data_IF_957143049674
#
_entry.id   IF_957143049674
#
_cell.length_a   1.000
_cell.length_b   1.000
_cell.length_c   1.000
_cell.angle_alpha   90.00
_cell.angle_beta   90.00
_cell.angle_gamma   90.00
#
_symmetry.space_group_name_H-M   'P 1'
#
loop_
_entity.id
_entity.type
_entity.pdbx_description
1 polymer ?
#
# COMPACT_ATOMS: atom_id res chain seq x y z
N UNK A 1 -31.71 0.03 50.68
CA UNK A 1 -33.47 1.04 49.40
C UNK A 1 -31.89 1.39 48.63
N UNK A 2 -31.36 0.76 47.25
CA UNK A 2 -31.69 0.52 46.00
C UNK A 2 -32.45 2.11 45.25
N UNK A 3 -31.23 2.09 44.32
CA UNK A 3 -32.20 2.73 42.81
C UNK A 3 -30.39 2.43 42.04
N UNK A 4 -30.90 1.47 40.89
CA UNK A 4 -30.08 1.34 40.22
C UNK A 4 -30.30 2.18 38.86
N UNK A 5 -29.50 3.28 38.24
CA UNK A 5 -29.65 4.03 37.31
C UNK A 5 -29.13 3.20 36.11
N UNK A 6 -29.79 2.90 35.13
CA UNK A 6 -29.01 2.55 33.58
C UNK A 6 -28.92 4.02 32.83
N UNK A 7 -27.66 4.04 32.32
CA UNK A 7 -27.19 5.02 31.34
C UNK A 7 -27.28 4.37 30.08
N UNK A 8 -28.41 4.53 29.25
CA UNK A 8 -28.65 3.63 28.15
C UNK A 8 -27.48 4.56 27.16
N UNK A 9 -26.21 4.50 26.64
CA UNK A 9 -25.85 5.18 25.59
C UNK A 9 -26.44 4.57 24.36
N UNK A 10 -27.21 5.90 23.85
CA UNK A 10 -27.59 5.93 22.43
C UNK A 10 -26.62 6.30 21.64
N UNK A 11 -25.71 5.26 20.35
CA UNK A 11 -24.73 5.35 19.30
C UNK A 11 -25.88 6.19 18.55
N UNK A 12 -25.33 7.30 17.95
CA UNK A 12 -26.09 8.25 16.81
C UNK A 12 -24.98 8.01 15.64
N UNK A 13 -25.43 6.83 15.13
CA UNK A 13 -24.71 6.68 13.46
C UNK A 13 -25.55 7.92 12.49
N UNK A 14 -23.98 8.08 12.03
CA UNK A 14 -24.31 9.94 11.29
C UNK A 14 -24.39 9.28 9.88
N UNK A 15 -25.20 8.67 9.57
CA UNK A 15 -25.15 8.68 7.87
C UNK A 15 -25.07 9.98 7.14
N UNK A 16 -24.23 9.83 6.26
CA UNK A 16 -23.93 10.78 5.20
C UNK A 16 -24.49 10.18 4.19
N UNK A 17 -25.65 10.83 4.07
CA UNK A 17 -26.52 10.47 2.34
C UNK A 17 -25.30 11.23 1.30
N UNK A 18 -24.83 10.65 0.21
CA UNK A 18 -24.19 10.93 -0.34
C UNK A 18 -25.81 10.91 -1.84
N UNK A 19 -25.56 12.36 -2.37
CA UNK A 19 -27.03 12.72 -3.40
C UNK A 19 -26.54 11.65 -4.75
N UNK A 20 -27.19 10.70 -5.06
CA UNK A 20 -26.94 10.08 -6.20
C UNK A 20 -27.76 10.97 -7.41
N UNK A 21 -26.46 11.05 -8.59
CA UNK A 21 -27.69 11.26 -9.49
C UNK A 21 -27.62 10.12 -10.42
N UNK A 22 -29.55 10.08 -11.04
CA UNK A 22 -29.54 8.96 -11.27
C UNK A 22 -29.47 8.72 -13.07
N UNK A 23 -28.84 7.94 -13.50
CA UNK A 23 -28.66 7.63 -14.91
C UNK A 23 -27.78 6.52 -15.50
N UNK A 24 -28.24 5.49 -15.98
CA UNK A 24 -28.12 3.84 -16.91
C UNK A 24 -27.75 2.83 -16.17
N UNK A 25 -29.20 2.32 -16.42
CA UNK A 25 -29.19 0.83 -16.43
C UNK A 25 -28.23 0.01 -17.45
N UNK A 26 -27.00 0.08 -17.30
CA UNK A 26 -26.02 -1.09 -17.86
C UNK A 26 -25.81 -2.39 -17.02
N UNK A 27 -26.64 -3.07 -17.89
CA UNK A 27 -26.80 -4.55 -17.39
C UNK A 27 -25.29 -5.16 -16.64
N UNK A 28 -25.16 -5.10 -15.52
CA UNK A 28 -24.04 -5.74 -14.75
C UNK A 28 -24.27 -7.54 -14.93
N UNK A 29 -23.65 -7.45 -15.88
CA UNK A 29 -22.95 -9.03 -16.08
C UNK A 29 -22.18 -9.47 -14.79
N UNK A 30 -22.03 -10.74 -14.47
CA UNK A 30 -22.25 -11.05 -13.24
C UNK A 30 -20.16 -11.11 -13.13
N UNK A 31 -19.72 -10.38 -12.51
CA UNK A 31 -18.08 -9.86 -12.60
C UNK A 31 -17.80 -11.37 -11.76
N UNK A 32 -17.07 -11.92 -12.99
CA UNK A 32 -16.43 -13.64 -12.42
C UNK A 32 -15.54 -13.09 -11.75
N UNK A 33 -15.25 -13.54 -10.54
CA UNK A 33 -14.21 -13.18 -9.87
C UNK A 33 -12.45 -13.46 -10.59
N UNK A 34 -11.95 -12.23 -10.91
CA UNK A 34 -10.77 -12.57 -11.86
C UNK A 34 -9.88 -12.77 -10.59
N UNK A 35 -9.33 -13.40 -10.78
CA UNK A 35 -8.57 -14.27 -9.54
C UNK A 35 -7.52 -13.22 -9.07
N UNK A 36 -7.37 -12.81 -7.81
CA UNK A 36 -6.47 -11.87 -7.17
C UNK A 36 -5.18 -12.20 -7.15
N UNK A 37 -4.32 -11.01 -7.58
CA UNK A 37 -3.19 -10.83 -8.01
C UNK A 37 -1.89 -11.24 -6.96
N UNK A 38 -0.73 -11.30 -6.81
CA UNK A 38 0.11 -11.10 -5.60
C UNK A 38 0.30 -9.84 -6.38
N UNK A 39 0.65 -8.84 -6.72
CA UNK A 39 0.70 -7.43 -7.20
C UNK A 39 1.13 -7.05 -6.11
N UNK A 40 2.97 -6.27 -6.45
CA UNK A 40 3.92 -5.72 -5.29
C UNK A 40 2.87 -4.30 -4.47
N UNK A 41 2.53 -3.70 -5.67
CA UNK A 41 1.77 -2.72 -5.07
C UNK A 41 0.41 -2.66 -5.22
N UNK A 42 -0.41 -1.77 -4.76
CA UNK A 42 -1.89 -1.96 -5.12
C UNK A 42 -2.64 -1.62 -6.55
N UNK A 43 -3.16 -2.15 -6.91
CA UNK A 43 -3.83 -1.88 -8.07
C UNK A 43 -5.09 -0.96 -7.92
N UNK A 44 -5.29 -0.10 -9.06
CA UNK A 44 -6.24 0.97 -8.89
C UNK A 44 -8.02 0.58 -8.36
N UNK A 45 -8.26 0.92 -7.19
CA UNK A 45 -9.68 0.59 -7.17
C UNK A 45 -9.65 -0.98 -6.64
N UNK A 46 -8.89 -1.42 -5.76
CA UNK A 46 -8.85 -2.07 -4.72
C UNK A 46 -9.89 -2.29 -3.51
N UNK A 47 -10.80 -3.33 -3.77
CA UNK A 47 -11.78 -3.12 -2.44
C UNK A 47 -10.82 -3.85 -1.27
N UNK A 48 -10.82 -3.22 -0.12
CA UNK A 48 -10.73 -3.77 0.95
C UNK A 48 -10.69 -5.52 1.12
N UNK A 49 -11.54 -6.23 0.92
CA UNK A 49 -11.51 -7.94 0.56
C UNK A 49 -10.24 -8.20 -0.40
N UNK A 50 -10.21 -7.58 -1.45
CA UNK A 50 -8.77 -7.91 -2.45
C UNK A 50 -7.72 -7.77 -1.98
N UNK A 51 -7.26 -6.28 -1.23
CA UNK A 51 -6.30 -5.91 -0.20
C UNK A 51 -5.79 -7.00 0.11
N UNK A 52 -6.82 -7.34 1.58
CA UNK A 52 -6.52 -8.55 2.34
C UNK A 52 -5.83 -9.65 1.37
N UNK A 53 -6.51 -10.10 0.50
CA UNK A 53 -6.18 -11.42 -0.31
C UNK A 53 -5.11 -11.50 -0.91
N UNK A 54 -4.14 -9.71 -1.09
CA UNK A 54 -3.39 -9.80 -2.27
C UNK A 54 -1.88 -9.55 -1.16
N UNK A 55 -2.62 -8.96 0.56
CA UNK A 55 -1.17 -9.10 1.16
C UNK A 55 -0.86 -10.66 1.80
N UNK A 56 -2.27 -11.30 1.81
CA UNK A 56 -1.44 -12.65 2.05
C UNK A 56 -1.07 -13.56 1.33
N UNK A 57 -1.01 -13.28 -0.20
CA UNK A 57 -0.65 -13.65 -1.19
C UNK A 57 0.81 -13.28 -1.09
N UNK A 58 0.96 -12.02 -0.97
CA UNK A 58 2.78 -11.31 -1.06
C UNK A 58 3.52 -12.25 0.22
N UNK A 59 2.68 -12.11 1.41
CA UNK A 59 3.48 -12.77 2.54
C UNK A 59 3.58 -13.97 2.32
N UNK A 60 3.10 -14.65 1.78
CA UNK A 60 3.37 -16.59 1.48
C UNK A 60 4.19 -16.72 0.27
N UNK A 61 4.40 -15.55 -0.50
CA UNK A 61 5.29 -15.47 -1.73
C UNK A 61 6.98 -15.51 -0.87
N UNK A 62 6.67 -14.48 -0.29
CA UNK A 62 7.71 -13.58 -0.13
C UNK A 62 8.28 -14.81 1.45
N UNK A 63 7.55 -15.25 1.92
CA UNK A 63 8.25 -16.58 3.30
C UNK A 63 8.96 -17.57 2.19
N UNK A 64 8.51 -17.82 0.88
CA UNK A 64 8.82 -18.72 0.58
C UNK A 64 10.20 -18.59 -0.28
N UNK A 65 10.56 -17.14 -0.43
CA UNK A 65 11.52 -16.71 -1.62
C UNK A 65 12.49 -16.42 -0.47
N UNK A 66 12.28 -16.16 0.96
CA UNK A 66 12.91 -15.77 1.66
C UNK A 66 13.69 -16.94 2.49
N UNK A 67 13.60 -17.84 1.92
CA UNK A 67 13.75 -19.35 1.85
C UNK A 67 13.02 -20.15 3.34
N UNK A 68 13.14 -21.58 3.65
CA UNK A 68 12.62 -22.35 4.49
C UNK A 68 12.13 -21.67 5.48
N UNK A 69 10.77 -22.19 6.26
CA UNK A 69 9.97 -20.92 7.27
C UNK A 69 11.05 -21.46 8.19
N UNK A 70 11.29 -20.57 9.02
CA UNK A 70 11.64 -20.91 10.59
C UNK A 70 10.20 -21.54 11.45
N UNK A 71 10.50 -22.31 12.46
CA UNK A 71 9.06 -22.49 13.11
C UNK A 71 8.03 -21.88 13.08
N UNK A 72 8.80 -20.57 13.45
CA UNK A 72 7.96 -18.98 13.69
C UNK A 72 7.07 -18.84 12.22
N UNK A 73 7.22 -19.13 11.04
CA UNK A 73 6.66 -19.01 9.58
C UNK A 73 5.11 -19.07 10.20
N UNK A 74 4.74 -20.49 11.14
CA UNK A 74 2.98 -20.56 11.13
C UNK A 74 2.29 -19.84 12.02
N UNK A 75 3.28 -19.57 13.24
CA UNK A 75 2.80 -18.49 13.73
C UNK A 75 2.85 -17.36 13.28
N UNK A 76 2.94 -16.79 12.46
CA UNK A 76 2.67 -15.86 11.62
C UNK A 76 1.60 -15.75 10.30
N UNK A 77 1.76 -16.89 9.76
CA UNK A 77 0.36 -17.35 9.31
C UNK A 77 -1.01 -17.63 9.78
N UNK A 78 -0.87 -17.80 11.23
CA UNK A 78 -1.88 -17.75 12.47
C UNK A 78 -2.34 -16.52 12.55
N UNK A 79 -0.89 -15.25 12.71
CA UNK A 79 -2.11 -13.59 12.77
C UNK A 79 -2.35 -13.34 11.29
N UNK A 80 -1.78 -13.88 10.58
CA UNK A 80 -2.74 -13.42 9.01
C UNK A 80 -3.79 -13.65 9.26
N UNK A 81 -4.03 -15.00 9.25
CA UNK A 81 -5.47 -15.63 9.75
C UNK A 81 -6.11 -15.13 10.16
N UNK A 82 -5.99 -14.98 11.42
CA UNK A 82 -7.03 -14.31 12.71
C UNK A 82 -7.23 -12.58 12.73
N UNK A 83 -6.02 -12.12 11.40
CA UNK A 83 -6.53 -10.72 11.78
C UNK A 83 -8.17 -10.27 11.22
N UNK A 84 -8.62 -11.00 10.79
CA UNK A 84 -10.26 -10.98 9.96
C UNK A 84 -10.75 -11.58 10.64
N UNK A 85 -12.22 -11.45 11.28
CA UNK A 85 -13.33 -12.37 11.41
C UNK A 85 -13.77 -13.37 10.31
N UNK A 86 -15.13 -13.84 10.66
CA UNK A 86 -15.54 -14.58 9.96
C UNK A 86 -16.40 -14.02 8.92
N UNK A 87 -17.01 -12.30 9.14
CA UNK A 87 -17.67 -11.79 8.77
C UNK A 87 -16.60 -10.91 7.08
N UNK A 88 -14.88 -11.34 7.63
CA UNK A 88 -13.96 -10.40 6.73
C UNK A 88 -13.70 -9.17 7.36
N UNK A 89 -14.37 -8.77 8.89
CA UNK A 89 -13.43 -7.39 9.12
C UNK A 89 -12.59 -7.59 9.82
N UNK A 90 -11.73 -6.68 9.99
CA UNK A 90 -10.62 -7.37 11.09
C UNK A 90 -10.76 -7.21 12.46
N UNK A 91 -10.26 -8.38 12.44
CA UNK A 91 -10.56 -9.02 14.32
C UNK A 91 -9.34 -8.39 15.09
N UNK A 92 -9.98 -7.92 16.34
CA UNK A 92 -8.83 -7.34 17.21
C UNK A 92 -7.49 -8.46 17.76
N UNK A 93 -6.82 -8.02 17.64
CA UNK A 93 -5.39 -9.09 18.11
C UNK A 93 -4.62 -8.47 19.43
N UNK A 94 -4.44 -9.24 20.01
CA UNK A 94 -3.61 -9.13 21.28
C UNK A 94 -2.45 -8.36 20.77
N UNK A 95 -2.24 -6.90 20.78
CA UNK A 95 -1.00 -6.61 20.45
C UNK A 95 0.47 -7.15 20.80
N UNK A 96 0.35 -7.44 22.15
CA UNK A 96 1.60 -8.39 22.48
C UNK A 96 2.30 -9.42 21.92
N UNK A 97 0.61 -10.38 21.49
CA UNK A 97 0.53 -11.58 20.78
C UNK A 97 1.65 -11.53 19.46
N UNK A 98 0.75 -10.59 18.75
CA UNK A 98 1.22 -10.36 17.22
C UNK A 98 2.99 -9.63 17.01
N UNK A 99 3.10 -8.56 18.14
CA UNK A 99 4.61 -8.77 18.17
C UNK A 99 5.35 -9.18 18.75
N UNK A 100 4.98 -10.47 19.85
CA UNK A 100 5.77 -11.62 20.55
C UNK A 100 6.04 -12.22 19.36
N UNK A 101 5.63 -12.85 18.25
CA UNK A 101 5.70 -13.33 16.79
C UNK A 101 6.17 -12.48 15.82
N UNK A 102 6.19 -11.23 15.65
CA UNK A 102 7.04 -10.77 15.00
C UNK A 102 8.64 -10.68 15.38
N UNK A 103 8.79 -11.00 16.61
CA UNK A 103 10.15 -10.21 17.19
C UNK A 103 10.71 -11.96 16.70
N UNK A 104 9.87 -13.23 17.23
CA UNK A 104 10.50 -14.61 17.20
C UNK A 104 11.00 -14.53 15.66
N UNK A 105 10.25 -14.11 14.69
CA UNK A 105 10.19 -14.31 13.29
C UNK A 105 11.65 -13.44 12.47
N UNK A 106 11.71 -11.81 13.24
CA UNK A 106 13.07 -11.39 12.83
C UNK A 106 14.44 -11.97 13.06
N UNK A 107 14.07 -12.52 14.99
CA UNK A 107 15.65 -13.16 15.32
C UNK A 107 16.10 -14.52 14.56
N UNK A 108 14.84 -15.33 14.11
CA UNK A 108 15.07 -16.33 13.13
C UNK A 108 15.91 -15.91 12.15
N UNK A 109 16.00 -14.99 11.53
CA UNK A 109 16.31 -14.32 10.25
C UNK A 109 17.93 -13.56 10.80
N UNK A 110 17.88 -13.63 11.63
CA UNK A 110 19.77 -12.64 12.52
C UNK A 110 20.32 -13.57 11.52
N UNK A 111 21.55 -13.12 11.05
CA UNK A 111 22.98 -13.74 11.16
C UNK A 111 23.11 -14.50 10.03
N UNK A 112 21.53 -14.71 8.98
CA UNK A 112 20.58 -14.97 7.72
C UNK A 112 21.80 -14.11 6.76
N UNK A 113 21.51 -14.77 5.23
CA UNK A 113 22.05 -13.86 4.50
C UNK A 113 21.12 -12.31 4.15
N UNK A 114 21.56 -11.33 3.60
CA UNK A 114 21.10 -10.23 3.12
C UNK A 114 19.92 -10.16 2.52
N UNK A 115 19.24 -11.30 2.17
CA UNK A 115 18.22 -11.65 1.06
C UNK A 115 16.85 -11.97 1.90
N UNK A 116 17.70 -13.27 2.92
CA UNK A 116 17.27 -13.55 4.29
C UNK A 116 16.37 -12.71 4.88
N UNK A 117 17.32 -11.76 5.57
CA UNK A 117 17.15 -10.83 6.17
C UNK A 117 16.13 -9.90 5.48
N UNK A 118 16.50 -8.96 4.64
CA UNK A 118 15.11 -8.12 3.78
C UNK A 118 13.92 -8.90 4.08
N UNK A 119 14.15 -10.15 3.41
CA UNK A 119 12.53 -10.97 3.03
C UNK A 119 11.52 -10.73 4.63
N UNK A 120 12.82 -11.18 5.74
CA UNK A 120 11.88 -11.40 6.98
C UNK A 120 11.28 -9.59 7.36
N UNK A 121 11.98 -8.78 7.22
CA UNK A 121 11.67 -7.76 7.15
C UNK A 121 10.46 -6.72 6.22
N UNK A 122 10.40 -7.47 5.30
CA UNK A 122 9.44 -7.13 3.99
C UNK A 122 7.93 -8.16 4.46
N UNK A 123 8.41 -8.69 5.36
CA UNK A 123 7.15 -9.95 5.71
C UNK A 123 6.31 -9.32 6.58
N UNK A 124 7.87 -8.68 7.89
CA UNK A 124 6.88 -8.28 9.13
C UNK A 124 6.80 -6.98 8.82
N UNK A 125 6.63 -6.23 7.88
CA UNK A 125 6.19 -5.13 7.56
C UNK A 125 4.37 -5.74 7.45
N UNK A 126 4.52 -6.04 6.22
CA UNK A 126 3.23 -6.10 5.91
C UNK A 126 2.34 -6.91 6.71
N UNK A 127 2.87 -8.18 7.97
CA UNK A 127 2.08 -8.86 8.73
C UNK A 127 1.58 -7.63 9.46
N UNK A 128 2.24 -6.36 10.17
CA UNK A 128 1.84 -6.02 11.23
C UNK A 128 1.42 -5.11 10.53
N UNK A 129 1.09 -4.86 9.18
CA UNK A 129 -0.11 -3.78 8.86
C UNK A 129 -1.55 -4.18 8.36
N UNK A 130 -1.61 -5.82 8.59
CA UNK A 130 -2.77 -6.39 8.75
C UNK A 130 -2.85 -6.64 9.88
N UNK A 131 -2.83 -7.34 10.70
CA UNK A 131 -2.72 -7.38 12.35
C UNK A 131 -2.95 -6.23 13.21
N UNK A 132 -2.51 -4.64 12.16
CA UNK A 132 -2.17 -3.76 13.09
C UNK A 132 -3.34 -2.54 12.50
N UNK A 133 -4.46 -2.93 13.18
CA UNK A 133 -5.77 -2.47 12.69
C UNK A 133 -5.69 -0.97 13.95
N UNK A 134 -5.94 0.37 13.81
CA UNK A 134 -5.94 1.44 14.59
C UNK A 134 -7.11 0.96 15.70
N UNK A 135 -6.14 0.30 17.35
CA UNK A 135 -6.70 0.20 17.70
C UNK A 135 -7.59 1.27 19.09
N UNK A 136 -8.90 1.61 18.46
CA UNK A 136 -9.69 2.74 19.09
C UNK A 136 -9.41 2.57 20.93
N UNK A 137 -8.76 3.67 21.01
CA UNK A 137 -7.86 3.70 22.70
C UNK A 137 -8.87 4.58 23.45
N UNK A 138 -9.40 4.08 24.03
CA UNK A 138 -10.10 4.95 25.19
C UNK A 138 -9.09 4.27 26.29
N UNK A 139 -8.10 3.97 26.58
CA UNK A 139 -7.20 3.68 27.99
C UNK A 139 -5.42 2.99 26.81
N UNK A 140 -4.76 3.80 27.33
CA UNK A 140 -3.81 3.30 26.91
C UNK A 140 -3.14 2.48 27.67
N UNK A 141 -3.62 0.80 27.33
CA UNK A 141 -3.06 -0.25 28.27
C UNK A 141 -1.65 -0.09 28.66
N UNK A 142 -1.04 -1.04 29.45
CA UNK A 142 0.17 -1.08 30.02
C UNK A 142 0.59 -2.19 28.85
N UNK A 143 0.13 -2.74 28.18
CA UNK A 143 0.30 -3.68 27.35
C UNK A 143 0.98 -2.80 26.04
N UNK A 144 0.13 -2.17 25.50
CA UNK A 144 0.31 -1.30 24.49
C UNK A 144 1.52 -0.62 24.53
N UNK A 145 2.12 0.20 25.81
CA UNK A 145 2.90 0.95 26.15
C UNK A 145 4.21 -0.44 25.70
N UNK A 146 4.59 -1.33 26.62
CA UNK A 146 5.29 -2.67 26.27
C UNK A 146 5.36 -2.86 24.45
N UNK A 147 4.58 -3.45 24.14
CA UNK A 147 3.88 -3.78 22.25
C UNK A 147 5.12 -2.44 21.85
N UNK A 148 4.87 -1.41 22.27
CA UNK A 148 5.08 -0.45 21.71
C UNK A 148 6.66 -0.21 21.56
N UNK A 149 7.15 -0.06 22.84
CA UNK A 149 8.27 -0.18 23.27
C UNK A 149 9.21 -1.13 22.89
N UNK A 150 8.59 -2.55 22.51
CA UNK A 150 9.36 -3.83 21.94
C UNK A 150 9.57 -3.84 20.41
N UNK A 151 8.35 -3.24 19.61
CA UNK A 151 8.12 -2.79 18.61
C UNK A 151 9.74 -1.96 17.96
N UNK A 152 9.45 -0.80 18.69
CA UNK A 152 10.57 -0.01 18.41
C UNK A 152 12.37 -0.44 18.89
N UNK A 153 12.24 -1.27 19.75
CA UNK A 153 13.51 -2.19 19.90
C UNK A 153 13.88 -3.26 18.61
N UNK A 154 12.79 -3.85 17.95
CA UNK A 154 13.45 -4.40 16.52
C UNK A 154 13.07 -3.61 15.28
N UNK A 155 12.98 -1.94 15.51
CA UNK A 155 13.53 -1.13 14.43
C UNK A 155 12.26 -0.10 13.68
N UNK A 156 11.21 -1.09 14.37
CA UNK A 156 10.03 -0.50 13.84
C UNK A 156 9.25 0.64 14.75
N UNK A 157 8.59 1.81 13.94
CA UNK A 157 8.21 2.97 14.70
C UNK A 157 7.01 3.24 14.79
N UNK A 158 6.53 3.76 15.43
CA UNK A 158 4.86 4.44 15.38
C UNK A 158 4.57 5.61 16.09
N UNK A 159 3.58 5.94 15.43
CA UNK A 159 3.03 7.20 15.62
C UNK A 159 1.25 6.59 16.59
N UNK A 160 1.17 7.85 17.21
CA UNK A 160 -0.15 8.04 18.12
C UNK A 160 -0.60 9.60 16.94
N UNK A 161 -1.70 9.12 16.50
CA UNK A 161 -2.18 9.77 16.00
C UNK A 161 -3.38 10.97 17.23
N UNK A 162 -3.07 12.30 17.24
CA UNK A 162 -3.47 13.42 18.09
C UNK A 162 -4.91 13.41 17.58
N UNK A 163 -5.39 12.99 16.73
CA UNK A 163 -6.92 13.08 16.21
C UNK A 163 -8.00 12.02 16.47
N UNK A 164 -6.97 10.94 16.18
CA UNK A 164 -7.91 9.54 16.78
C UNK A 164 -7.64 8.85 17.86
N UNK A 165 -6.74 9.11 18.51
CA UNK A 165 -5.78 8.38 19.31
C UNK A 165 -5.40 7.24 19.52
N UNK A 166 -5.23 7.08 17.60
CA UNK A 166 -4.84 5.48 17.59
C UNK A 166 -3.34 5.87 17.27
N UNK A 167 -3.16 4.44 17.48
CA UNK A 167 -1.64 4.69 17.10
C UNK A 167 -1.29 3.64 15.33
N UNK A 168 -0.33 4.51 14.96
CA UNK A 168 -0.66 3.88 14.24
C UNK A 168 1.09 3.17 13.82
N UNK A 169 1.13 2.02 12.94
CA UNK A 169 2.91 2.25 12.22
C UNK A 169 3.68 2.96 11.55
N UNK A 170 4.36 3.48 12.01
CA UNK A 170 4.69 4.46 10.76
C UNK A 170 5.93 3.92 9.83
N UNK A 171 6.39 2.30 10.07
CA UNK A 171 7.29 2.10 8.99
C UNK A 171 8.57 1.44 10.00
N UNK A 172 9.44 1.79 9.16
CA UNK A 172 11.11 1.70 9.43
C UNK A 172 11.70 0.24 9.31
N UNK A 173 10.89 -0.97 9.07
CA UNK A 173 10.81 -2.07 8.32
C UNK A 173 11.08 -2.31 6.91
N UNK A 174 10.70 -1.47 6.41
CA UNK A 174 11.20 -1.90 4.76
C UNK A 174 12.39 -0.69 4.19
N UNK A 175 12.61 0.28 5.03
CA UNK A 175 13.89 0.62 5.27
C UNK A 175 15.20 0.09 5.26
N UNK A 176 14.87 -1.22 6.73
CA UNK A 176 15.56 -2.23 6.74
C UNK A 176 15.91 -3.01 5.67
N UNK A 177 15.15 -3.15 4.88
CA UNK A 177 15.21 -4.28 3.94
C UNK A 177 15.69 -3.46 2.91
N UNK A 178 15.71 -2.03 2.64
CA UNK A 178 16.42 -1.52 1.55
C UNK A 178 17.64 -1.51 2.12
N UNK A 179 18.63 -1.35 2.92
CA UNK A 179 19.13 -1.27 3.64
C UNK A 179 20.06 -2.41 3.40
N UNK A 180 19.73 -3.43 3.85
CA UNK A 180 19.93 -4.83 3.74
C UNK A 180 20.36 -5.26 2.20
N UNK A 181 19.43 -5.47 1.57
CA UNK A 181 19.21 -5.80 -0.24
C UNK A 181 19.08 -4.68 -1.02
N UNK A 182 19.29 -3.58 -0.97
CA UNK A 182 19.14 -2.57 -1.67
C UNK A 182 18.76 -2.65 -3.09
N UNK A 183 19.77 -3.83 -3.86
CA UNK A 183 20.14 -3.70 -5.22
C UNK A 183 19.41 -5.47 -5.56
N UNK A 184 19.06 -5.89 -4.48
CA UNK A 184 18.16 -6.70 -4.59
C UNK A 184 16.65 -6.87 -4.87
N UNK A 185 15.97 -7.73 -5.22
CA UNK A 185 14.79 -8.13 -5.26
C UNK A 185 13.81 -7.87 -4.12
N UNK A 186 14.02 -7.91 -2.67
CA UNK A 186 13.64 -8.12 -1.64
C UNK A 186 13.76 -6.24 -1.09
N UNK A 187 15.10 -5.92 -1.51
CA UNK A 187 15.29 -4.54 -1.19
C UNK A 187 14.73 -3.79 -2.13
N UNK A 188 14.27 -4.26 -3.23
CA UNK A 188 13.80 -2.97 -4.43
C UNK A 188 12.43 -2.93 -4.46
N UNK A 189 11.82 -4.33 -4.00
CA UNK A 189 10.46 -4.49 -3.45
C UNK A 189 10.42 -3.27 -2.45
N UNK A 190 11.08 -3.58 -1.36
CA UNK A 190 10.68 -2.53 -0.06
C UNK A 190 10.61 -1.28 -0.67
N UNK A 191 11.58 -0.94 -1.66
CA UNK A 191 11.55 0.72 -1.87
C UNK A 191 10.17 0.97 -3.43
N UNK A 192 9.58 0.24 -3.60
CA UNK A 192 8.20 0.04 -4.35
C UNK A 192 7.27 0.62 -3.24
N UNK A 193 7.29 -0.67 -2.03
CA UNK A 193 6.28 -0.44 -1.08
C UNK A 193 6.49 1.22 0.06
N UNK A 194 7.55 1.67 -0.05
CA UNK A 194 7.61 2.82 0.34
C UNK A 194 7.27 3.68 -0.44
N UNK A 195 7.25 3.82 -2.02
CA UNK A 195 6.51 4.39 -2.60
C UNK A 195 5.18 4.57 -2.63
N UNK A 196 4.95 3.60 -2.45
CA UNK A 196 3.20 3.30 -2.59
C UNK A 196 2.30 4.33 -1.38
N UNK A 197 3.31 4.31 -0.26
CA UNK A 197 2.85 5.49 0.95
C UNK A 197 2.70 6.90 0.32
N UNK A 198 3.97 7.28 -0.27
CA UNK A 198 4.09 8.45 -0.35
C UNK A 198 2.92 9.20 -1.67
N UNK A 199 3.19 10.28 -0.97
CA UNK A 199 2.15 11.03 -1.42
C UNK A 199 2.49 12.87 -1.81
N UNK A 200 2.55 12.67 -3.52
CA UNK A 200 3.28 13.96 -4.02
C UNK A 200 2.01 15.11 -3.41
N UNK A 201 2.54 16.00 -2.85
CA UNK A 201 1.73 16.94 -2.45
C UNK A 201 0.92 17.69 -3.82
N UNK A 202 -0.30 17.78 -3.81
CA UNK A 202 -0.68 18.78 -5.18
C UNK A 202 0.04 20.15 -5.19
N UNK A 203 -0.74 20.24 -6.90
CA UNK A 203 -0.36 21.95 -7.03
C UNK A 203 1.17 21.81 -7.71
N UNK A 204 2.08 20.93 -8.12
CA UNK A 204 3.49 21.33 -8.77
C UNK A 204 3.74 20.03 -9.25
N UNK A 205 4.74 19.86 -10.37
CA UNK A 205 5.11 18.66 -10.91
C UNK A 205 6.33 18.15 -10.49
N UNK A 206 6.97 18.98 -9.57
CA UNK A 206 8.05 18.55 -8.45
C UNK A 206 8.43 17.37 -7.92
N UNK A 207 6.94 17.37 -6.84
CA UNK A 207 7.23 15.97 -6.05
C UNK A 207 6.88 14.92 -7.13
N UNK A 208 6.57 14.57 -7.89
CA UNK A 208 5.99 13.70 -8.71
C UNK A 208 7.33 12.99 -9.50
N UNK A 209 7.76 14.37 -10.08
CA UNK A 209 9.56 14.02 -10.35
C UNK A 209 10.47 13.47 -9.65
N UNK A 210 10.29 13.95 -8.14
CA UNK A 210 10.99 13.28 -6.92
C UNK A 210 10.31 12.00 -6.59
N UNK A 211 9.34 10.81 -7.47
CA UNK A 211 8.79 9.69 -7.45
C UNK A 211 9.71 9.01 -8.62
N UNK A 212 9.55 9.90 -9.95
CA UNK A 212 10.24 9.52 -10.67
C UNK A 212 11.50 9.21 -10.50
N UNK A 213 12.76 10.14 -10.02
CA UNK A 213 14.16 9.66 -9.62
C UNK A 213 14.16 8.40 -8.49
N UNK A 214 13.17 8.49 -7.72
CA UNK A 214 13.47 7.16 -7.43
C UNK A 214 13.06 5.91 -7.60
N UNK A 215 12.07 5.54 -8.73
CA UNK A 215 11.69 4.72 -9.73
C UNK A 215 13.20 4.72 -10.84
N UNK A 216 13.58 5.15 -11.27
CA UNK A 216 14.29 5.11 -12.52
C UNK A 216 15.70 3.87 -12.39
N UNK A 217 16.68 4.28 -11.09
CA UNK A 217 17.27 2.80 -10.57
C UNK A 217 16.25 1.73 -10.95
N UNK A 218 14.87 1.65 -10.58
CA UNK A 218 14.43 0.04 -10.07
C UNK A 218 14.68 -0.44 -11.68
N UNK A 219 14.33 0.60 -12.84
CA UNK A 219 13.55 0.85 -14.18
C UNK A 219 14.65 -0.04 -15.15
N UNK A 220 15.94 1.05 -14.59
CA UNK A 220 17.28 0.67 -15.38
C UNK A 220 18.23 -0.59 -14.77
N UNK A 221 18.16 -1.13 -13.30
CA UNK A 221 18.64 -2.36 -13.27
C UNK A 221 18.07 -3.20 -12.28
N UNK A 222 16.95 -3.51 -12.62
CA UNK A 222 16.13 -4.04 -11.25
C UNK A 222 16.34 -5.58 -11.63
N UNK A 223 16.19 -6.07 -10.15
CA UNK A 223 16.94 -7.29 -9.91
C UNK A 223 16.13 -8.77 -10.40
N UNK A 224 14.69 -8.52 -10.92
CA UNK A 224 14.05 -9.17 -11.39
C UNK A 224 12.87 -8.62 -12.68
N UNK A 225 11.86 -9.50 -13.01
CA UNK A 225 11.21 -9.22 -14.40
C UNK A 225 9.85 -8.37 -13.35
N UNK A 226 9.42 -8.68 -12.21
CA UNK A 226 8.15 -8.21 -11.03
C UNK A 226 8.63 -7.29 -10.95
N UNK A 227 10.13 -6.47 -10.34
CA UNK A 227 10.20 -5.53 -10.18
C UNK A 227 10.19 -4.86 -11.53
N UNK A 228 10.89 -4.87 -12.39
CA UNK A 228 10.95 -4.01 -13.84
C UNK A 228 9.49 -3.46 -13.65
N UNK A 229 8.91 -4.78 -13.97
CA UNK A 229 7.12 -4.01 -15.09
C UNK A 229 5.94 -2.99 -13.65
N UNK A 230 6.57 -3.65 -12.55
CA UNK A 230 6.05 -2.90 -11.16
C UNK A 230 6.46 -1.35 -11.44
N UNK A 231 7.57 -1.37 -11.40
CA UNK A 231 8.72 -0.19 -11.42
C UNK A 231 8.01 0.77 -12.34
N UNK A 232 8.02 0.35 -13.78
CA UNK A 232 7.47 1.22 -15.38
C UNK A 232 6.22 1.73 -15.10
N UNK A 233 5.27 0.59 -14.51
CA UNK A 233 4.27 1.40 -13.87
C UNK A 233 3.77 2.53 -13.08
N UNK A 234 4.59 2.15 -12.07
CA UNK A 234 4.93 3.38 -11.16
C UNK A 234 5.05 4.43 -11.88
N UNK A 235 6.02 4.53 -12.54
CA UNK A 235 6.82 5.60 -13.36
C UNK A 235 5.80 6.24 -14.16
N UNK A 236 5.62 5.14 -15.05
CA UNK A 236 4.14 5.95 -15.89
C UNK A 236 2.64 6.58 -15.48
N UNK A 237 2.75 6.01 -13.78
CA UNK A 237 1.51 6.67 -13.26
C UNK A 237 1.92 7.59 -12.89
N UNK A 238 2.96 8.16 -12.05
CA UNK A 238 3.69 9.15 -12.03
C UNK A 238 3.95 10.17 -12.92
N UNK A 239 4.49 10.44 -13.96
CA UNK A 239 4.55 11.05 -15.26
C UNK A 239 2.76 11.15 -15.64
N UNK A 240 1.78 10.35 -15.56
CA UNK A 240 0.59 10.68 -15.69
C UNK A 240 0.03 11.60 -14.97
N UNK A 241 0.18 11.24 -13.85
CA UNK A 241 -0.45 12.55 -12.44
C UNK A 241 0.12 13.58 -12.55
N UNK A 242 1.35 14.47 -13.28
CA UNK A 242 1.73 15.35 -13.81
C UNK A 242 0.68 15.66 -14.95
N UNK A 243 0.33 14.73 -16.14
CA UNK A 243 -0.38 15.52 -17.07
C UNK A 243 -1.96 15.46 -16.59
N UNK A 244 -2.20 14.74 -15.19
CA UNK A 244 -3.71 15.15 -14.89
C UNK A 244 -3.73 16.52 -14.05
N UNK A 245 -2.43 17.11 -13.34
CA UNK A 245 -2.57 18.58 -13.07
C UNK A 245 -2.67 19.43 -14.28
N UNK A 246 -1.74 19.22 -15.18
CA UNK A 246 -2.28 20.32 -16.49
C UNK A 246 -4.06 20.53 -16.91
N UNK A 247 -4.25 18.93 -17.03
CA UNK A 247 -5.70 19.04 -17.17
C UNK A 247 -6.77 19.01 -15.94
N UNK A 248 -6.40 19.97 -14.86
CA UNK A 248 -7.15 20.65 -13.72
C UNK A 248 -7.91 19.72 -13.04
N UNK A 249 -7.31 18.22 -12.90
CA UNK A 249 -7.23 17.35 -11.48
C UNK A 249 -6.47 17.68 -10.65
N UNK A 250 -7.26 18.46 -9.23
CA UNK A 250 -6.83 18.89 -7.90
C UNK A 250 -6.59 20.56 -8.58
N UNK A 251 -8.02 20.77 -8.73
CA UNK A 251 -8.46 22.06 -9.48
C UNK A 251 -8.79 23.53 -7.95
N UNK A 252 -7.85 23.18 -6.36
CA UNK A 252 -8.36 24.12 -5.98
C UNK A 252 -7.28 25.63 -5.97
N UNK A 253 -6.45 25.46 -6.41
CA UNK A 253 -5.13 26.54 -6.51
C UNK A 253 -4.49 26.38 -7.96
N UNK A 254 -3.91 26.10 -8.83
CA UNK A 254 -3.54 26.88 -10.07
C UNK A 254 -3.86 26.76 -11.57
N UNK A 255 -3.42 27.77 -12.21
CA UNK A 255 -3.31 27.67 -13.04
C UNK A 255 -3.11 27.14 -13.90
N UNK A 256 -3.78 25.92 -14.18
CA UNK A 256 -3.03 24.76 -14.51
C UNK A 256 -2.93 24.42 -16.16
N UNK A 257 -2.84 25.51 -16.86
CA UNK A 257 -2.20 25.89 -17.97
C UNK A 257 -0.73 26.17 -18.48
N UNK A 258 -0.28 26.82 -16.57
CA UNK A 258 1.31 26.75 -16.74
C UNK A 258 1.97 25.43 -17.16
N UNK A 259 1.02 24.08 -16.55
CA UNK A 259 2.18 23.01 -16.80
C UNK A 259 1.96 22.65 -17.94
N UNK A 260 1.11 23.01 -19.03
CA UNK A 260 1.15 21.78 -20.07
C UNK A 260 2.45 21.37 -21.11
N UNK A 261 3.83 22.44 -21.28
CA UNK A 261 4.68 21.95 -21.70
C UNK A 261 5.47 20.63 -21.23
N UNK A 262 5.21 20.50 -19.73
CA UNK A 262 5.94 19.78 -18.93
C UNK A 262 4.90 18.40 -19.22
N UNK A 263 3.58 18.42 -19.26
CA UNK A 263 2.60 17.69 -19.48
C UNK A 263 2.71 17.06 -21.09
N UNK A 264 2.99 17.62 -21.77
CA UNK A 264 3.52 16.95 -23.07
C UNK A 264 4.46 15.86 -23.00
N UNK A 265 5.33 16.18 -22.74
CA UNK A 265 6.85 15.68 -22.30
C UNK A 265 6.37 14.68 -21.40
N UNK A 266 5.83 14.78 -20.24
CA UNK A 266 5.11 13.84 -19.54
C UNK A 266 4.31 12.19 -19.50
N UNK A 267 3.26 12.90 -21.07
CA UNK A 267 2.58 11.89 -21.91
C UNK A 267 3.54 11.01 -22.78
N UNK A 268 4.20 11.86 -23.22
CA UNK A 268 5.04 10.79 -24.08
C UNK A 268 5.99 9.81 -22.98
N UNK A 269 6.31 10.14 -22.08
CA UNK A 269 6.72 9.00 -21.44
C UNK A 269 5.94 8.27 -20.52
N UNK A 270 5.24 9.10 -20.66
CA UNK A 270 3.68 7.73 -19.43
C UNK A 270 3.61 6.25 -20.50
N UNK A 271 3.56 6.80 -22.02
CA UNK A 271 2.93 6.43 -23.23
C UNK A 271 4.24 4.89 -23.10
N UNK A 272 5.34 5.62 -23.03
CA UNK A 272 6.60 4.58 -23.58
C UNK A 272 6.57 3.54 -22.51
N UNK A 273 6.86 3.99 -21.16
CA UNK A 273 6.96 3.07 -20.29
C UNK A 273 5.42 2.19 -19.88
N UNK A 274 4.05 2.39 -20.35
CA UNK A 274 3.10 1.41 -19.96
C UNK A 274 3.42 0.58 -20.89
N UNK A 275 4.00 0.96 -22.50
CA UNK A 275 3.71 0.14 -23.45
C UNK A 275 4.67 -0.93 -23.27
N UNK A 276 6.26 -0.58 -22.62
CA UNK A 276 7.12 -1.83 -22.01
C UNK A 276 6.50 -2.21 -21.04
N UNK A 277 6.14 -2.18 -19.99
CA UNK A 277 5.58 -2.81 -18.92
C UNK A 277 4.26 -3.57 -19.32
N UNK A 278 3.78 -3.43 -20.61
CA UNK A 278 2.54 -4.56 -20.63
C UNK A 278 3.42 -5.31 -21.66
N UNK A 279 4.64 -5.08 -22.49
CA UNK A 279 4.98 -5.97 -23.16
C UNK A 279 5.33 -6.92 -22.51
N UNK A 280 5.60 -6.65 -20.70
CA UNK A 280 6.49 -7.92 -19.86
C UNK A 280 5.59 -8.22 -19.80
N UNK A 281 4.32 -8.22 -18.93
CA UNK A 281 2.98 -8.03 -18.13
C UNK A 281 1.59 -7.82 -18.44
N UNK A 282 1.08 -8.61 -18.87
CA UNK A 282 -0.57 -7.80 -19.36
C UNK A 282 -1.52 -8.33 -18.64
N UNK A 283 -1.21 -9.42 -17.78
CA UNK A 283 -2.40 -10.24 -17.04
C UNK A 283 -2.69 -9.64 -15.47
N UNK A 284 -1.60 -9.34 -14.83
CA UNK A 284 -2.01 -8.72 -13.26
C UNK A 284 -2.92 -8.00 -13.48
N UNK A 285 -3.69 -7.77 -12.32
CA UNK A 285 -4.56 -6.28 -11.87
C UNK A 285 -3.54 -5.01 -12.23
N UNK A 286 -2.62 -4.46 -11.51
CA UNK A 286 -1.46 -3.49 -12.00
C UNK A 286 -1.70 -3.69 -13.47
N UNK A 287 -1.40 -4.30 -14.24
CA UNK A 287 -1.22 -4.07 -15.74
C UNK A 287 -2.55 -3.92 -16.26
N UNK A 288 -3.45 -4.26 -15.93
CA UNK A 288 -4.91 -3.96 -16.45
C UNK A 288 -4.95 -2.73 -16.62
N UNK A 289 -4.86 -2.04 -15.21
CA UNK A 289 -5.36 -0.46 -14.81
C UNK A 289 -4.05 -0.14 -15.51
N UNK A 290 -2.91 -0.01 -15.97
CA UNK A 290 -1.95 0.31 -16.51
C UNK A 290 -2.15 0.79 -18.31
N UNK A 291 -2.98 -0.58 -18.88
CA UNK A 291 -3.38 -0.18 -20.12
C UNK A 291 -4.58 0.42 -20.13
N UNK A 292 -5.63 0.25 -19.47
CA UNK A 292 -6.70 0.82 -19.32
C UNK A 292 -6.32 3.09 -19.41
N UNK A 293 -5.19 3.22 -18.89
CA UNK A 293 -4.29 4.49 -18.83
C UNK A 293 -3.86 4.69 -19.69
N UNK A 294 -3.51 3.98 -19.82
CA UNK A 294 -2.44 3.73 -21.61
C UNK A 294 -3.76 4.15 -22.64
N UNK A 295 -4.26 3.32 -22.40
CA UNK A 295 -5.78 3.71 -23.81
C UNK A 295 -6.39 4.85 -23.68
N UNK A 296 -6.86 5.91 -22.45
CA UNK A 296 -6.91 7.18 -22.26
C UNK A 296 -6.10 7.99 -22.82
N UNK A 297 -5.21 7.96 -22.49
CA UNK A 297 -3.82 8.60 -22.80
C UNK A 297 -3.37 8.71 -24.62
N UNK A 298 -3.36 8.12 -25.03
CA UNK A 298 -3.47 7.83 -26.19
C UNK A 298 -4.80 8.35 -27.21
N UNK A 299 -5.96 7.90 -26.72
CA UNK A 299 -6.90 8.55 -27.16
C UNK A 299 -6.96 9.94 -27.07
N UNK A 300 -6.46 10.87 -26.30
CA UNK A 300 -6.45 12.11 -26.11
C UNK A 300 -7.01 12.54 -25.10
N UNK A 301 -7.66 11.40 -24.01
CA UNK A 301 -8.42 11.83 -22.79
C UNK A 301 -7.98 12.66 -21.37
N UNK A 302 -8.08 13.61 -20.72
CA UNK A 302 -7.79 13.59 -19.88
C UNK A 302 -7.57 12.37 -18.77
N UNK A 303 -6.26 11.84 -17.96
CA UNK A 303 -6.52 11.48 -16.91
C UNK A 303 -7.71 11.51 -16.02
N UNK A 304 -8.08 10.12 -15.53
CA UNK A 304 -9.60 10.92 -14.87
C UNK A 304 -9.03 10.24 -13.38
N UNK A 305 -7.86 9.61 -13.15
CA UNK A 305 -6.94 9.17 -11.74
C UNK A 305 -6.18 9.47 -11.58
N UNK A 306 -5.46 9.97 -10.40
CA UNK A 306 -4.31 9.89 -9.83
C UNK A 306 -3.88 8.86 -8.62
N UNK A 307 -2.21 8.56 -8.87
CA UNK A 307 -1.83 7.90 -8.24
C UNK A 307 -1.43 8.14 -6.36
N UNK A 308 -0.74 9.52 -7.07
CA UNK A 308 0.03 10.03 -6.17
C UNK A 308 -0.24 11.11 -5.57
N UNK A 309 -1.54 11.84 -6.04
CA UNK A 309 -2.06 12.77 -5.79
C UNK A 309 -2.65 12.95 -4.00
N UNK A 310 -2.27 13.48 -2.79
CA UNK A 310 -3.31 13.27 -1.69
C UNK A 310 -3.72 14.64 -2.04
N UNK A 311 -4.89 14.43 -1.44
CA UNK A 311 -5.49 15.86 -0.71
C UNK A 311 -5.37 15.85 0.81
N UNK A 312 -4.91 17.08 0.89
CA UNK A 312 -5.28 17.74 1.99
C UNK A 312 -5.78 16.80 3.31
N UNK A 313 -5.18 16.20 4.17
CA UNK A 313 -6.14 15.94 5.58
C UNK A 313 -5.44 16.80 6.39
#
# INVERSE_FOLDING_TARGET
MSLRGRATFLSAIVLLLGCGSAGETSGESPRGSAGVTADIVAPRGETQPEYYQRQVLLINKWIREAGPPPRSSTGLLEIVRQSRDEAGKFAEMAPFDVVTTLETWLKGAQGKDSVRQAGAYLVADRVLRLAWHPFGFTDPSQQLAQARTRLKGLGASSELSSASNEMAYAGGWLQQAVQLNANGSMGQRATMLQLEADCAGGGSPQPYYGIVQRLEPLVAAPADSEVKWTAQLLEADAYRDVVALASGLGKENADSTKFLPEAESAKTRAIALYQAALAGDSTSRLAKGGAAALARLTGGLAPNHVRFFCFGQ
#
